data_IF_278289501049
#
_entry.id   IF_278289501049
#
_cell.length_a   1.000
_cell.length_b   1.000
_cell.length_c   1.000
_cell.angle_alpha   90.00
_cell.angle_beta   90.00
_cell.angle_gamma   90.00
#
_symmetry.space_group_name_H-M   'P 1'
#
loop_
_entity.id
_entity.type
_entity.pdbx_description
1 polymer ?
#
# COMPACT_ATOMS: atom_id res chain seq x y z
N UNK A 1 -32.52 -20.89 37.00
CA UNK A 1 -32.65 -20.75 35.59
C UNK A 1 -32.46 -19.47 34.56
N UNK A 2 -33.10 -17.97 35.17
CA UNK A 2 -32.73 -17.42 34.34
C UNK A 2 -31.41 -16.70 34.50
N UNK A 3 -30.84 -16.79 35.50
CA UNK A 3 -29.43 -15.80 35.96
C UNK A 3 -28.75 -16.98 35.44
N UNK A 4 -28.60 -17.54 34.37
CA UNK A 4 -27.52 -18.66 34.30
C UNK A 4 -27.37 -18.46 32.44
N UNK A 5 -28.77 -18.43 31.85
CA UNK A 5 -28.95 -17.79 30.47
C UNK A 5 -28.74 -16.31 30.27
N UNK A 6 -29.00 -15.24 31.68
CA UNK A 6 -28.41 -14.02 31.20
C UNK A 6 -26.82 -14.16 30.82
N UNK A 7 -26.21 -14.64 31.77
CA UNK A 7 -24.48 -14.54 31.65
C UNK A 7 -24.05 -15.45 30.68
N UNK A 8 -24.66 -16.21 30.08
CA UNK A 8 -24.53 -17.31 28.92
C UNK A 8 -24.54 -15.96 27.38
N UNK A 9 -25.56 -15.06 27.79
CA UNK A 9 -26.08 -14.03 26.86
C UNK A 9 -24.82 -13.19 26.68
N UNK A 10 -24.90 -12.73 28.36
CA UNK A 10 -23.29 -11.03 27.94
C UNK A 10 -22.15 -12.17 27.75
N UNK A 11 -21.76 -13.50 27.74
CA UNK A 11 -20.10 -13.62 27.09
C UNK A 11 -20.26 -14.28 26.03
N UNK A 12 -21.38 -14.28 25.49
CA UNK A 12 -21.79 -14.70 23.86
C UNK A 12 -21.67 -13.32 23.33
N UNK A 13 -22.18 -12.05 23.50
CA UNK A 13 -22.07 -10.76 23.32
C UNK A 13 -20.66 -9.68 23.63
N UNK A 14 -19.94 -10.54 24.54
CA UNK A 14 -18.45 -9.46 24.48
C UNK A 14 -17.51 -10.83 23.67
N UNK A 15 -17.78 -11.72 23.55
CA UNK A 15 -16.50 -12.44 22.89
C UNK A 15 -17.36 -12.44 21.42
N UNK A 16 -18.03 -12.45 20.78
CA UNK A 16 -19.10 -11.98 19.33
C UNK A 16 -18.27 -10.68 18.83
N UNK A 17 -18.90 -9.41 19.73
CA UNK A 17 -18.09 -8.14 19.80
C UNK A 17 -16.77 -7.74 19.83
N UNK A 18 -15.92 -8.44 20.30
CA UNK A 18 -14.62 -9.10 20.74
C UNK A 18 -13.81 -9.62 19.19
N UNK A 19 -14.73 -10.74 18.56
CA UNK A 19 -13.92 -11.13 17.52
C UNK A 19 -14.39 -10.69 16.25
N UNK A 20 -15.38 -10.03 16.12
CA UNK A 20 -15.70 -8.75 15.19
C UNK A 20 -14.53 -7.22 15.50
N UNK A 21 -14.15 -7.23 16.49
CA UNK A 21 -13.09 -5.76 16.35
C UNK A 21 -11.63 -6.69 16.02
N UNK A 22 -11.29 -7.67 16.67
CA UNK A 22 -10.58 -8.24 16.46
C UNK A 22 -10.29 -8.62 14.77
N UNK A 23 -11.29 -8.85 14.12
CA UNK A 23 -11.41 -9.27 12.54
C UNK A 23 -11.23 -7.84 12.17
N UNK A 24 -11.08 -6.45 12.27
CA UNK A 24 -10.87 -5.47 11.43
C UNK A 24 -9.64 -5.13 12.09
N UNK A 25 -8.66 -5.12 12.61
CA UNK A 25 -7.41 -5.39 13.23
C UNK A 25 -6.55 -6.46 12.55
N UNK A 26 -7.09 -7.58 12.33
CA UNK A 26 -6.55 -8.61 11.77
C UNK A 26 -6.47 -8.26 9.70
N UNK A 27 -7.70 -7.58 9.26
CA UNK A 27 -8.05 -7.17 7.89
C UNK A 27 -6.72 -6.06 7.80
N UNK A 28 -6.66 -5.29 8.54
CA UNK A 28 -5.96 -3.85 8.56
C UNK A 28 -4.48 -4.68 8.25
N UNK A 29 -3.86 -5.03 9.20
CA UNK A 29 -2.54 -6.26 8.93
C UNK A 29 -2.34 -6.85 8.24
N UNK A 30 -3.22 -7.45 7.27
CA UNK A 30 -3.31 -8.34 5.89
C UNK A 30 -3.20 -7.11 4.94
N UNK A 31 -3.48 -5.88 4.94
CA UNK A 31 -3.36 -4.92 3.65
C UNK A 31 -1.48 -4.51 4.14
N UNK A 32 -1.44 -4.39 5.27
CA UNK A 32 -0.01 -3.68 5.62
C UNK A 32 1.14 -4.95 5.20
N UNK A 33 0.85 -6.00 5.33
CA UNK A 33 1.68 -7.36 4.75
C UNK A 33 1.95 -7.36 3.50
N UNK A 34 0.64 -7.21 2.68
CA UNK A 34 0.75 -6.99 1.51
C UNK A 34 1.24 -6.29 0.65
N UNK A 35 0.51 -4.75 1.46
CA UNK A 35 1.69 -3.84 0.18
C UNK A 35 3.51 -3.94 0.70
N UNK A 36 3.75 -4.00 2.18
CA UNK A 36 5.07 -4.57 1.98
C UNK A 36 5.78 -5.36 1.32
N UNK A 37 4.90 -6.81 0.90
CA UNK A 37 5.42 -7.59 0.06
C UNK A 37 5.51 -6.94 -1.50
N UNK A 38 4.52 -6.00 -1.94
CA UNK A 38 4.18 -5.15 -3.18
C UNK A 38 5.53 -4.06 -3.26
N UNK A 39 6.05 -3.78 -2.52
CA UNK A 39 7.40 -2.86 -1.62
C UNK A 39 8.53 -3.36 -2.36
N UNK A 40 8.31 -4.85 -1.39
CA UNK A 40 9.56 -5.63 -1.63
C UNK A 40 10.10 -6.23 -3.31
N UNK A 41 9.07 -6.53 -3.97
CA UNK A 41 8.72 -6.83 -5.11
C UNK A 41 9.71 -5.63 -6.14
N UNK A 42 9.17 -4.98 -5.71
CA UNK A 42 9.73 -3.14 -6.60
C UNK A 42 11.09 -2.77 -6.17
N UNK A 43 11.37 -3.25 -4.99
CA UNK A 43 12.60 -3.27 -4.61
C UNK A 43 13.78 -3.91 -5.14
N UNK A 44 12.84 -4.82 -5.19
CA UNK A 44 13.67 -6.36 -6.05
C UNK A 44 13.68 -5.73 -7.56
N UNK A 45 12.71 -5.38 -8.24
CA UNK A 45 12.55 -4.96 -9.49
C UNK A 45 13.99 -3.76 -10.10
N UNK A 46 13.68 -2.87 -9.34
CA UNK A 46 14.69 -1.76 -9.30
C UNK A 46 16.16 -1.91 -9.12
N UNK A 47 16.31 -2.65 -8.51
CA UNK A 47 17.91 -3.15 -8.06
C UNK A 47 18.45 -4.12 -9.10
N UNK A 48 17.66 -5.19 -9.30
CA UNK A 48 18.16 -5.99 -9.72
C UNK A 48 18.22 -5.78 -11.86
N UNK A 49 17.55 -5.06 -11.80
CA UNK A 49 17.13 -4.66 -13.59
C UNK A 49 18.01 -3.32 -13.49
N UNK A 50 17.99 -3.17 -14.83
CA UNK A 50 18.38 -1.52 -15.36
C UNK A 50 17.19 -1.03 -15.63
N UNK A 51 15.82 -1.49 -14.82
CA UNK A 51 14.77 -1.16 -16.02
C UNK A 51 14.40 0.41 -15.21
N UNK A 52 13.93 1.28 -16.11
CA UNK A 52 13.70 2.55 -15.43
C UNK A 52 12.07 2.28 -14.80
N UNK A 53 12.26 3.30 -13.63
CA UNK A 53 11.04 3.28 -12.73
C UNK A 53 9.57 2.86 -13.12
N UNK A 54 9.47 3.29 -14.42
CA UNK A 54 7.73 3.08 -15.00
C UNK A 54 8.13 1.73 -15.14
N UNK A 55 9.13 0.83 -15.90
CA UNK A 55 8.86 -0.48 -16.17
C UNK A 55 8.70 -1.15 -15.02
N UNK A 56 9.49 -1.11 -14.25
CA UNK A 56 9.42 -1.96 -12.75
C UNK A 56 7.65 -1.94 -12.13
N UNK A 57 7.06 -0.55 -12.10
CA UNK A 57 5.96 -0.33 -11.78
C UNK A 57 4.72 -0.88 -12.80
N UNK A 58 5.02 -0.77 -13.86
CA UNK A 58 3.91 -1.63 -14.91
C UNK A 58 3.97 -3.13 -14.70
N UNK A 59 5.10 -3.50 -15.03
CA UNK A 59 5.61 -5.19 -14.66
C UNK A 59 4.81 -5.77 -12.94
N UNK A 60 5.20 -5.22 -11.62
CA UNK A 60 4.61 -5.36 -10.81
C UNK A 60 3.01 -5.12 -10.87
N UNK A 61 2.71 -4.11 -11.45
CA UNK A 61 1.37 -3.67 -11.34
C UNK A 61 0.59 -4.99 -12.50
N UNK A 62 0.84 -5.54 -13.22
CA UNK A 62 0.58 -6.70 -14.05
C UNK A 62 0.00 -7.72 -12.63
N UNK A 63 0.66 -7.93 -11.30
CA UNK A 63 0.31 -8.97 -10.73
C UNK A 63 0.10 -9.39 -9.30
N UNK A 64 0.09 -7.55 -9.06
CA UNK A 64 -0.96 -7.32 -7.57
C UNK A 64 -2.50 -7.43 -7.83
N UNK A 65 -3.37 -7.78 -6.68
CA UNK A 65 -4.27 -7.17 -6.53
C UNK A 65 -4.77 -5.99 -6.68
N UNK A 66 -6.07 -5.09 -6.65
CA UNK A 66 -6.83 -4.14 -6.74
C UNK A 66 -6.72 -4.25 -4.90
N UNK A 67 -6.53 -2.94 -4.38
CA UNK A 67 -6.17 -1.49 -5.77
C UNK A 67 -5.11 -1.11 -6.09
N UNK A 68 -4.26 -1.68 -5.32
CA UNK A 68 -2.02 -1.89 -5.74
C UNK A 68 -2.38 -1.49 -7.37
N UNK A 69 -2.97 -2.55 -7.83
CA UNK A 69 -2.51 -3.21 -9.63
C UNK A 69 -2.73 -1.58 -10.00
N UNK A 70 -4.41 -0.95 -9.86
CA UNK A 70 -4.46 0.49 -10.28
C UNK A 70 -3.36 1.29 -10.00
N UNK A 71 -3.11 1.49 -9.25
CA UNK A 71 -2.41 2.53 -8.42
C UNK A 71 -0.91 2.16 -8.93
N UNK A 72 0.26 0.63 -9.46
CA UNK A 72 1.17 0.91 -9.80
C UNK A 72 1.13 1.08 -11.34
N UNK A 73 -0.04 0.77 -11.89
CA UNK A 73 -0.25 1.09 -13.60
C UNK A 73 0.04 3.17 -13.53
N UNK A 74 -0.89 3.27 -12.76
CA UNK A 74 -1.14 4.60 -12.95
C UNK A 74 0.38 5.63 -12.77
N UNK A 75 1.14 5.38 -11.68
CA UNK A 75 2.52 5.51 -11.59
C UNK A 75 3.18 5.37 -12.83
N UNK A 76 3.35 4.71 -13.27
CA UNK A 76 4.08 3.95 -15.04
C UNK A 76 3.38 4.89 -15.59
N UNK A 77 2.37 5.31 -15.96
CA UNK A 77 1.41 5.86 -16.92
C UNK A 77 1.78 7.66 -16.69
N UNK A 78 1.76 8.17 -15.45
CA UNK A 78 2.81 9.13 -15.40
C UNK A 78 3.89 9.64 -14.81
N UNK A 79 4.65 8.33 -15.19
CA UNK A 79 5.92 8.84 -15.47
C UNK A 79 6.30 8.60 -16.79
N UNK A 80 6.03 8.36 -17.54
CA UNK A 80 5.82 8.10 -19.19
C UNK A 80 5.41 9.38 -19.84
N UNK A 81 4.17 9.99 -19.65
CA UNK A 81 3.95 11.17 -19.41
C UNK A 81 4.94 12.24 -19.32
N UNK A 82 5.34 12.85 -19.77
CA UNK A 82 6.39 13.76 -19.06
C UNK A 82 5.79 15.16 -18.46
N UNK A 83 4.58 14.63 -17.35
CA UNK A 83 3.91 15.51 -16.89
C UNK A 83 5.47 16.22 -15.67
N UNK A 84 5.43 17.43 -16.12
CA UNK A 84 5.98 18.37 -15.44
C UNK A 84 6.07 18.60 -13.12
N UNK A 85 6.26 17.32 -13.22
CA UNK A 85 6.05 16.55 -11.69
C UNK A 85 7.53 15.92 -11.12
N UNK A 86 7.86 16.58 -10.10
CA UNK A 86 8.87 15.65 -9.27
C UNK A 86 7.99 14.21 -9.05
N UNK A 87 9.07 13.51 -8.68
CA UNK A 87 8.87 11.80 -8.81
C UNK A 87 7.89 11.87 -7.16
N UNK A 88 8.26 12.64 -6.57
CA UNK A 88 7.28 12.67 -4.93
C UNK A 88 6.03 13.08 -5.02
N UNK A 89 5.38 14.34 -5.88
CA UNK A 89 4.78 14.68 -5.89
C UNK A 89 3.64 13.60 -6.73
N UNK A 90 4.09 13.08 -7.84
CA UNK A 90 3.72 12.19 -8.50
C UNK A 90 2.96 10.73 -7.37
N UNK A 91 3.77 10.24 -6.59
CA UNK A 91 3.67 9.57 -5.90
C UNK A 91 2.71 9.40 -4.49
N UNK A 92 2.89 10.50 -4.31
CA UNK A 92 2.27 11.19 -3.23
C UNK A 92 0.76 11.31 -3.65
N UNK A 93 0.11 11.71 -4.78
CA UNK A 93 -0.90 12.24 -5.52
C UNK A 93 -1.68 10.85 -6.04
N UNK A 94 -1.08 9.90 -5.91
CA UNK A 94 -1.43 8.79 -6.79
C UNK A 94 -1.34 7.83 -5.30
N UNK A 95 -0.83 7.60 -4.39
CA UNK A 95 -1.21 6.84 -2.98
C UNK A 95 -2.59 7.76 -2.56
N UNK A 96 -2.62 9.03 -2.48
CA UNK A 96 -3.92 9.04 -1.91
C UNK A 96 -4.97 9.01 -2.48
N UNK A 97 -5.25 9.20 -4.21
CA UNK A 97 -5.77 8.65 -5.01
C UNK A 97 -6.19 7.46 -5.39
N UNK A 98 -5.36 6.36 -5.35
CA UNK A 98 -5.62 4.78 -5.09
C UNK A 98 -5.96 4.26 -4.27
N UNK A 99 -5.45 4.81 -3.08
CA UNK A 99 -5.02 3.91 -1.93
C UNK A 99 -6.33 4.54 -0.43
N UNK A 100 -6.48 5.49 -0.71
CA UNK A 100 -7.96 5.82 0.49
C UNK A 100 -8.48 4.93 1.03
N UNK A 101 -8.92 4.03 -0.05
CA UNK A 101 -9.93 2.90 0.08
C UNK A 101 -9.81 1.92 0.35
N UNK A 102 -7.84 1.49 0.01
CA UNK A 102 -7.67 0.41 -0.14
C UNK A 102 -7.54 -0.87 1.42
N UNK A 103 -8.51 -0.18 2.27
CA UNK A 103 -8.58 -0.40 3.45
C UNK A 103 -7.34 -0.55 4.63
N UNK A 104 -6.25 0.52 4.04
CA UNK A 104 -5.40 0.60 4.98
C UNK A 104 -5.15 1.58 5.88
N UNK A 105 -4.45 1.31 7.26
CA UNK A 105 -4.90 2.92 8.20
C UNK A 105 -4.15 3.77 7.55
N UNK A 106 -5.00 4.82 7.97
CA UNK A 106 -4.73 6.44 7.34
C UNK A 106 -3.41 6.69 7.69
N UNK A 107 -2.50 6.49 8.96
CA UNK A 107 -1.42 6.54 9.51
C UNK A 107 -0.68 5.31 8.24
N UNK A 108 -0.70 4.01 7.84
CA UNK A 108 0.42 3.96 6.79
C UNK A 108 -0.23 4.76 5.28
N UNK A 109 -1.23 5.17 4.97
CA UNK A 109 -0.74 6.04 3.93
C UNK A 109 -0.15 6.94 3.84
N UNK A 110 -0.08 7.67 5.34
CA UNK A 110 0.66 8.85 5.30
C UNK A 110 1.72 8.70 5.17
N UNK A 111 2.66 7.26 6.11
CA UNK A 111 3.88 6.94 5.80
C UNK A 111 4.19 6.18 4.00
N UNK A 112 3.25 6.10 3.64
CA UNK A 112 3.75 5.43 2.70
C UNK A 112 4.11 6.74 1.51
N UNK A 113 2.98 8.08 1.52
CA UNK A 113 3.11 9.31 1.08
C UNK A 113 4.50 9.63 1.55
N UNK A 114 5.03 9.50 2.67
CA UNK A 114 6.66 9.80 2.70
C UNK A 114 7.32 9.16 2.32
N UNK A 115 7.42 8.27 1.81
CA UNK A 115 8.46 7.18 1.66
C UNK A 115 8.97 7.69 0.16
N UNK A 116 8.00 8.09 -0.88
CA UNK A 116 8.28 8.59 -2.49
C UNK A 116 9.34 9.70 -2.27
N UNK A 117 9.15 10.70 -1.21
CA UNK A 117 10.11 11.56 -1.18
C UNK A 117 11.74 10.80 -1.09
N UNK A 118 11.88 9.88 -0.12
CA UNK A 118 12.98 9.28 -0.48
C UNK A 118 13.69 8.18 -1.71
N UNK A 119 12.51 7.65 -1.96
CA UNK A 119 12.55 7.15 -3.25
C UNK A 119 13.36 7.94 -4.54
N UNK A 120 12.56 8.80 -4.59
CA UNK A 120 12.86 10.31 -5.57
C UNK A 120 14.30 10.67 -5.14
N UNK A 121 14.73 10.64 -4.34
CA UNK A 121 16.09 10.95 -4.25
C UNK A 121 17.42 10.28 -4.55
N UNK A 122 16.60 8.79 -3.95
CA UNK A 122 16.94 7.57 -4.98
C UNK A 122 17.28 7.22 -6.24
N UNK A 123 16.62 7.69 -6.68
CA UNK A 123 16.41 7.46 -8.47
C UNK A 123 16.77 8.55 -9.29
N UNK A 124 16.74 9.68 -8.38
CA UNK A 124 18.26 10.64 -8.87
C UNK A 124 19.58 10.48 -8.49
N UNK A 125 20.11 10.15 -7.13
CA UNK A 125 21.47 9.55 -7.39
C UNK A 125 21.83 8.87 -7.91
N UNK A 126 21.07 7.58 -8.49
CA UNK A 126 20.87 5.88 -9.57
C UNK A 126 21.43 6.96 -10.80
N UNK A 127 20.35 8.07 -11.73
CA UNK A 127 20.83 8.55 -12.81
C UNK A 127 21.67 9.67 -12.93
N UNK A 128 22.65 10.16 -11.78
CA UNK A 128 23.36 11.44 -11.70
C UNK A 128 25.03 10.21 -11.71
N UNK A 129 24.80 8.99 -11.51
CA UNK A 129 26.21 8.35 -11.44
C UNK A 129 26.75 8.16 -12.94
N UNK A 130 25.33 8.20 -13.83
CA UNK A 130 26.23 7.80 -15.62
C UNK A 130 26.85 9.02 -15.88
#
# INVERSE_FOLDING_TARGET
MMKIAGALLLTAGTTLMGMRAASGIQDEYRQIQYLQQIMYLLLSEIRYSRAYLGEAFLHIGGQVREPYSKWLAQMSRRMDSRDEGIFSDIWENSAEEYLADSGLPGEEISRLKALGTRLGAADMDMQLKT
#
